data_IF_802407731206
#
_entry.id   IF_802407731206
#
_cell.length_a   1.000
_cell.length_b   1.000
_cell.length_c   1.000
_cell.angle_alpha   90.00
_cell.angle_beta   90.00
_cell.angle_gamma   90.00
#
_symmetry.space_group_name_H-M   'P 1'
#
loop_
_entity.id
_entity.type
_entity.pdbx_description
1 polymer ?
#
# COMPACT_ATOMS: atom_id res chain seq x y z
N UNK A 1 -10.27 82.28 17.24
CA UNK A 1 -11.44 82.19 17.22
C UNK A 1 -12.03 80.66 17.78
N UNK A 2 -12.41 80.14 18.79
CA UNK A 2 -12.56 80.07 20.40
C UNK A 2 -12.74 79.19 20.88
N UNK A 3 -12.01 78.48 21.93
CA UNK A 3 -12.30 77.43 22.63
C UNK A 3 -13.15 76.94 23.64
N UNK A 4 -14.00 76.05 23.72
CA UNK A 4 -14.38 75.33 25.29
C UNK A 4 -15.36 74.04 24.80
N UNK A 5 -14.86 73.01 25.57
CA UNK A 5 -14.07 72.11 26.69
C UNK A 5 -15.04 72.57 27.88
N UNK A 6 -15.29 71.25 28.13
CA UNK A 6 -15.72 70.73 29.70
C UNK A 6 -15.72 68.97 29.68
N UNK A 7 -15.19 68.14 30.27
CA UNK A 7 -14.12 68.01 31.43
C UNK A 7 -15.49 66.85 32.44
N UNK A 8 -14.86 65.94 32.42
CA UNK A 8 -15.06 64.91 33.83
C UNK A 8 -13.85 63.96 32.98
N UNK A 9 -13.69 63.93 33.91
CA UNK A 9 -11.93 63.27 34.76
C UNK A 9 -12.12 61.90 35.70
N UNK A 10 -10.78 60.70 35.53
CA UNK A 10 -9.99 60.40 36.13
C UNK A 10 -10.51 58.99 35.87
N UNK A 11 -9.21 57.96 36.36
CA UNK A 11 -7.61 57.96 36.08
C UNK A 11 -7.35 56.60 36.23
N UNK A 12 -6.32 56.17 35.27
CA UNK A 12 -4.97 55.58 35.57
C UNK A 12 -5.74 53.85 35.12
N UNK A 13 -4.87 53.08 34.37
CA UNK A 13 -3.72 52.53 34.54
C UNK A 13 -3.14 51.19 34.52
N UNK A 14 -2.29 50.96 33.63
CA UNK A 14 -1.56 49.31 34.20
C UNK A 14 -1.70 48.85 32.31
N UNK A 15 -1.05 48.78 31.49
CA UNK A 15 -0.17 47.61 30.91
C UNK A 15 -0.88 46.18 30.70
N UNK A 16 -0.26 46.05 29.60
CA UNK A 16 0.20 45.00 28.68
C UNK A 16 -0.75 43.85 28.66
N UNK A 17 -0.72 42.95 27.78
CA UNK A 17 -0.77 41.46 26.94
C UNK A 17 -2.58 40.70 27.00
N UNK A 18 -3.37 40.98 26.37
CA UNK A 18 -3.87 39.74 26.05
C UNK A 18 -3.66 39.11 24.57
N UNK A 19 -2.49 38.23 24.38
CA UNK A 19 -1.97 36.96 24.29
C UNK A 19 -2.78 36.50 22.46
N UNK A 20 -2.70 37.08 21.85
CA UNK A 20 -3.11 36.45 20.11
C UNK A 20 -2.48 34.74 20.86
N UNK A 21 -4.12 33.92 21.01
CA UNK A 21 -4.27 32.52 21.17
C UNK A 21 -5.32 31.92 19.98
N UNK A 22 -4.23 31.53 19.04
CA UNK A 22 -5.29 30.76 17.84
C UNK A 22 -4.72 30.29 16.38
N UNK A 23 -3.25 30.14 16.67
CA UNK A 23 -2.89 29.49 15.02
C UNK A 23 -1.19 29.00 14.96
N UNK A 24 -0.71 28.20 16.16
CA UNK A 24 0.48 27.66 15.69
C UNK A 24 -0.55 26.09 15.43
N UNK A 25 -1.38 25.87 15.37
CA UNK A 25 -1.28 24.47 15.84
C UNK A 25 -1.45 23.09 14.51
N UNK A 26 -1.14 24.11 13.53
CA UNK A 26 -0.96 22.07 12.67
C UNK A 26 0.65 21.74 12.43
N UNK A 27 1.66 22.51 12.98
CA UNK A 27 3.14 22.39 12.61
C UNK A 27 3.36 21.87 13.96
N UNK A 28 2.86 22.10 15.05
CA UNK A 28 3.24 21.97 16.32
C UNK A 28 2.27 20.51 16.53
N UNK A 29 1.52 20.25 15.87
CA UNK A 29 0.92 18.43 16.05
C UNK A 29 1.56 17.64 15.24
N UNK A 30 1.71 18.11 14.23
CA UNK A 30 2.63 17.79 12.76
C UNK A 30 4.15 16.97 13.89
N UNK A 31 4.83 17.64 14.41
CA UNK A 31 5.92 17.68 14.89
C UNK A 31 5.93 16.42 16.02
N UNK A 32 4.80 16.45 16.86
CA UNK A 32 4.42 15.82 17.79
C UNK A 32 4.28 14.56 17.60
N UNK A 33 3.60 14.08 16.33
CA UNK A 33 3.47 12.87 15.87
C UNK A 33 4.52 12.25 15.45
N UNK A 34 5.92 13.19 15.03
CA UNK A 34 6.96 12.57 14.63
C UNK A 34 7.73 11.35 14.84
N UNK A 35 7.91 11.04 16.35
CA UNK A 35 8.37 10.19 17.42
C UNK A 35 7.38 9.29 17.63
N UNK A 36 5.94 9.18 17.16
CA UNK A 36 4.89 8.60 17.76
C UNK A 36 4.82 6.60 17.37
N UNK A 37 4.42 6.20 17.99
CA UNK A 37 4.45 4.38 18.18
C UNK A 37 3.24 3.76 17.08
N UNK A 38 3.35 3.36 16.34
CA UNK A 38 2.17 2.31 15.55
C UNK A 38 1.90 0.77 15.91
N UNK A 39 0.88 0.67 15.55
CA UNK A 39 -0.06 -0.02 16.44
C UNK A 39 -0.52 -0.85 14.98
N UNK A 40 -0.42 -2.21 14.75
CA UNK A 40 -1.07 -2.63 13.56
C UNK A 40 -2.39 -3.78 13.96
N UNK A 41 -3.07 -4.08 13.08
CA UNK A 41 -4.34 -4.91 13.34
C UNK A 41 -5.12 -4.84 12.03
N UNK A 42 -5.89 -5.86 11.97
CA UNK A 42 -6.90 -6.74 10.89
C UNK A 42 -5.44 -7.07 9.55
N UNK A 43 -4.34 -7.33 9.70
CA UNK A 43 -3.42 -7.57 8.94
C UNK A 43 -4.21 -9.00 7.70
N UNK A 44 -4.06 -8.56 6.97
CA UNK A 44 -4.28 -9.62 5.73
C UNK A 44 -3.09 -9.72 4.30
N UNK A 45 -2.80 -10.80 3.93
CA UNK A 45 -2.03 -11.00 3.21
C UNK A 45 -2.40 -11.71 1.90
N UNK A 46 -3.63 -11.10 1.49
CA UNK A 46 -3.96 -11.60 0.31
C UNK A 46 -2.88 -11.85 -1.10
N UNK A 47 -3.11 -12.78 -2.26
CA UNK A 47 -2.61 -12.48 -3.43
C UNK A 47 -3.42 -11.88 -4.52
N UNK A 48 -2.71 -11.15 -4.85
CA UNK A 48 -4.15 -10.36 -5.84
C UNK A 48 -3.48 -10.47 -7.09
N UNK A 49 -4.28 -11.37 -8.18
CA UNK A 49 -4.03 -11.37 -9.70
C UNK A 49 -4.05 -9.70 -10.20
N UNK A 50 -3.08 -9.85 -10.89
CA UNK A 50 -2.62 -8.39 -11.86
C UNK A 50 -3.11 -8.68 -13.11
N UNK A 51 -2.92 -9.94 -13.97
CA UNK A 51 -2.92 -10.34 -15.25
C UNK A 51 -3.30 -11.41 -15.65
N UNK A 52 -3.91 -11.75 -16.81
CA UNK A 52 -4.14 -12.96 -16.72
C UNK A 52 -4.18 -12.95 -18.44
N UNK A 53 -3.20 -14.39 -19.65
CA UNK A 53 -3.26 -14.73 -20.76
C UNK A 53 -4.72 -14.80 -21.19
N UNK A 54 -4.56 -14.52 -22.42
CA UNK A 54 -6.24 -15.85 -23.68
C UNK A 54 -5.31 -17.30 -23.16
N UNK A 55 -6.53 -18.33 -23.55
CA UNK A 55 -5.75 -19.68 -23.39
C UNK A 55 -5.40 -19.53 -24.74
N UNK A 56 -3.96 -20.65 -24.61
CA UNK A 56 -3.48 -21.11 -26.45
C UNK A 56 -3.08 -22.24 -26.19
N UNK A 57 -3.58 -22.77 -26.89
CA UNK A 57 -3.70 -24.39 -27.32
C UNK A 57 -2.14 -24.67 -28.13
N UNK A 58 -1.54 -25.62 -27.19
CA UNK A 58 0.25 -26.27 -27.98
C UNK A 58 -0.13 -27.85 -28.49
N UNK A 59 0.83 -27.54 -29.55
CA UNK A 59 0.81 -29.44 -30.09
C UNK A 59 1.39 -30.14 -29.24
N UNK A 60 1.74 -31.22 -29.86
CA UNK A 60 2.36 -32.31 -29.60
C UNK A 60 3.76 -32.30 -29.25
N UNK A 61 4.23 -31.47 -29.98
CA UNK A 61 5.84 -31.01 -29.81
C UNK A 61 6.07 -29.98 -29.06
N UNK A 62 5.17 -29.06 -28.20
CA UNK A 62 4.93 -28.43 -27.01
C UNK A 62 5.71 -27.19 -28.46
N UNK A 63 5.63 -25.59 -27.44
CA UNK A 63 5.72 -24.75 -28.15
C UNK A 63 5.97 -23.42 -27.39
N UNK A 64 6.16 -22.13 -27.59
CA UNK A 64 6.19 -21.08 -26.54
C UNK A 64 5.51 -20.46 -26.79
N UNK A 65 4.81 -19.81 -25.77
CA UNK A 65 3.72 -19.22 -25.82
C UNK A 65 3.63 -17.75 -25.93
N UNK A 66 2.82 -17.21 -26.66
CA UNK A 66 2.82 -16.04 -27.51
C UNK A 66 1.72 -14.95 -27.10
N UNK A 67 0.39 -15.58 -26.48
CA UNK A 67 -0.70 -14.65 -25.78
C UNK A 67 0.31 -13.91 -24.76
N UNK A 68 -0.28 -12.69 -24.92
CA UNK A 68 0.48 -11.64 -23.73
C UNK A 68 -0.77 -11.44 -22.60
N UNK A 69 0.00 -11.09 -21.45
CA UNK A 69 -1.01 -11.07 -20.40
C UNK A 69 -1.95 -9.85 -20.57
N UNK A 70 -2.87 -9.57 -20.33
CA UNK A 70 -4.23 -8.57 -20.18
C UNK A 70 -4.03 -8.29 -18.98
N UNK A 71 -4.10 -7.09 -18.60
CA UNK A 71 -4.14 -6.70 -17.23
C UNK A 71 -5.75 -6.76 -16.84
N UNK A 72 -5.89 -7.44 -15.49
CA UNK A 72 -7.18 -7.70 -14.62
C UNK A 72 -7.04 -6.20 -13.43
N UNK A 73 -6.14 -6.62 -13.01
CA UNK A 73 -5.94 -5.20 -11.77
C UNK A 73 -4.78 -4.54 -11.35
N UNK A 74 -4.50 -3.34 -10.62
CA UNK A 74 -3.41 -3.20 -10.03
C UNK A 74 -3.14 -2.94 -9.21
N UNK A 75 -2.24 -2.72 -8.54
CA UNK A 75 -2.02 -2.59 -6.95
C UNK A 75 -0.80 -1.16 -6.90
N UNK A 76 -1.25 -0.64 -5.39
CA UNK A 76 -0.84 0.72 -5.22
C UNK A 76 -0.30 0.62 -3.84
N UNK A 77 1.26 0.84 -3.69
CA UNK A 77 1.67 1.46 -1.90
C UNK A 77 1.03 2.42 -1.83
N UNK A 78 -0.08 2.24 -0.76
CA UNK A 78 -0.65 3.48 -0.15
C UNK A 78 -0.73 3.52 1.55
N UNK A 79 -0.82 4.95 1.98
CA UNK A 79 -1.37 5.34 3.00
C UNK A 79 -2.22 5.86 3.42
N UNK A 80 -3.61 5.93 4.18
CA UNK A 80 -4.63 6.47 4.24
C UNK A 80 -4.69 6.72 5.69
N UNK A 81 -4.41 8.04 6.17
CA UNK A 81 -4.66 8.43 7.54
C UNK A 81 -5.87 9.24 7.62
N UNK A 82 -7.03 8.95 8.72
CA UNK A 82 -8.07 9.55 9.25
C UNK A 82 -7.35 10.62 10.17
N UNK A 83 -6.54 11.31 9.57
CA UNK A 83 -5.63 12.58 10.48
C UNK A 83 -4.34 12.95 9.99
N UNK A 84 -3.75 13.76 10.42
CA UNK A 84 -2.10 13.90 10.64
C UNK A 84 -1.21 12.53 11.07
N UNK A 85 -0.50 12.01 10.55
CA UNK A 85 0.35 10.99 10.82
C UNK A 85 1.93 11.26 10.07
N UNK A 86 2.72 10.29 10.59
CA UNK A 86 4.21 10.43 9.91
C UNK A 86 4.44 10.66 8.37
N UNK A 87 5.42 10.86 7.94
CA UNK A 87 5.92 10.75 6.45
C UNK A 87 4.87 9.18 5.90
N UNK A 88 4.03 8.65 5.27
CA UNK A 88 3.01 7.58 4.42
C UNK A 88 4.83 6.73 4.60
N UNK A 89 5.44 7.07 4.02
CA UNK A 89 7.06 5.95 4.24
C UNK A 89 7.39 5.00 5.71
N UNK A 90 7.11 6.13 6.37
CA UNK A 90 7.58 5.63 8.20
C UNK A 90 6.53 4.69 8.77
N UNK A 91 5.26 4.98 8.32
CA UNK A 91 3.75 3.73 8.19
C UNK A 91 4.01 2.46 7.91
N UNK A 92 4.55 2.46 6.45
CA UNK A 92 5.37 1.36 5.28
C UNK A 92 6.29 0.64 6.33
N UNK A 93 7.88 1.45 6.85
CA UNK A 93 8.70 0.63 7.45
C UNK A 93 8.42 -0.06 8.63
N UNK A 94 7.29 0.57 9.61
CA UNK A 94 7.29 0.43 11.04
C UNK A 94 6.33 -0.87 10.18
N UNK A 95 5.21 -1.33 9.26
CA UNK A 95 4.36 -2.36 8.32
C UNK A 95 5.64 -3.42 8.54
N UNK A 96 6.51 -3.25 7.34
CA UNK A 96 7.38 -3.81 7.01
C UNK A 96 8.45 -4.60 8.06
N UNK A 97 8.27 -4.10 9.11
CA UNK A 97 9.22 -4.87 10.16
C UNK A 97 8.25 -5.61 11.24
N UNK A 98 6.88 -5.38 11.51
CA UNK A 98 5.99 -6.22 11.68
C UNK A 98 5.52 -7.29 10.82
N UNK A 99 5.67 -7.07 10.10
CA UNK A 99 5.19 -8.52 9.06
C UNK A 99 6.77 -9.45 8.61
N UNK A 100 7.98 -9.15 8.78
CA UNK A 100 8.89 -9.17 9.04
C UNK A 100 9.82 -9.57 7.27
N UNK A 101 9.23 -8.80 6.73
CA UNK A 101 9.28 -7.91 5.28
C UNK A 101 10.86 -7.39 4.94
N UNK A 102 10.97 -6.30 5.96
CA UNK A 102 11.65 -5.32 6.73
C UNK A 102 12.69 -6.22 7.98
N UNK A 103 13.91 -6.80 7.79
CA UNK A 103 15.02 -7.02 8.91
C UNK A 103 16.07 -5.76 8.72
N UNK A 104 15.12 -4.76 9.59
CA UNK A 104 16.54 -3.08 9.98
C UNK A 104 15.89 -3.43 11.65
N UNK A 105 17.38 -3.16 12.28
CA UNK A 105 17.08 -2.46 13.93
C UNK A 105 16.85 -1.59 13.99
N UNK A 106 16.90 -0.47 12.73
CA UNK A 106 17.12 1.18 12.93
C UNK A 106 15.16 1.51 13.63
N UNK A 107 14.91 2.43 14.56
CA UNK A 107 13.42 2.57 14.90
C UNK A 107 13.09 3.49 14.28
N UNK A 108 13.38 4.46 13.29
CA UNK A 108 12.80 4.94 11.87
C UNK A 108 14.10 4.25 10.40
N UNK A 109 13.29 4.55 9.29
CA UNK A 109 13.63 4.22 7.88
C UNK A 109 14.52 6.03 7.78
N UNK A 110 14.62 6.65 8.57
CA UNK A 110 15.61 7.88 8.50
C UNK A 110 16.83 7.73 8.99
N UNK A 111 17.08 6.78 9.47
CA UNK A 111 18.07 6.16 10.80
C UNK A 111 18.69 4.72 9.53
N UNK A 112 18.35 4.64 8.44
CA UNK A 112 18.56 3.41 7.77
C UNK A 112 19.53 3.85 6.52
N UNK A 113 20.78 3.41 6.58
CA UNK A 113 21.63 4.17 5.42
C UNK A 113 21.97 2.97 4.90
N UNK A 114 21.69 3.53 3.18
CA UNK A 114 22.41 2.23 1.73
C UNK A 114 21.05 1.28 1.26
N UNK A 115 20.00 0.88 2.42
CA UNK A 115 19.15 -0.16 2.28
C UNK A 115 17.81 0.93 1.96
N UNK A 116 17.06 0.18 0.90
CA UNK A 116 15.81 1.00 1.11
C UNK A 116 14.96 -0.65 0.01
N UNK A 117 13.84 -0.77 0.36
CA UNK A 117 12.82 -1.40 -0.10
C UNK A 117 11.83 -0.91 -0.61
N UNK A 118 11.28 -1.50 -2.03
CA UNK A 118 10.21 -1.40 -2.46
C UNK A 118 8.52 -1.14 -1.62
N UNK A 119 8.32 -1.75 -0.62
CA UNK A 119 7.49 -2.08 0.21
C UNK A 119 6.89 -0.54 0.87
N UNK A 120 8.05 -0.13 0.89
CA UNK A 120 8.42 1.67 1.84
C UNK A 120 8.31 2.38 0.30
N UNK A 121 7.83 1.95 -1.07
CA UNK A 121 7.72 2.96 -2.11
C UNK A 121 6.59 3.46 -2.33
N UNK A 122 6.29 4.67 -1.67
CA UNK A 122 4.58 5.32 -1.58
C UNK A 122 4.44 5.66 -3.55
N UNK A 123 2.80 4.91 -3.44
CA UNK A 123 2.45 5.35 -5.29
C UNK A 123 3.32 4.27 -6.36
N UNK A 124 4.06 3.33 -5.77
CA UNK A 124 4.78 2.09 -6.88
C UNK A 124 3.15 1.07 -6.97
N UNK A 125 3.13 1.11 -8.45
CA UNK A 125 2.37 0.47 -8.92
C UNK A 125 2.45 -0.74 -9.14
N UNK A 126 3.27 -1.42 -8.35
CA UNK A 126 3.46 -3.00 -8.56
C UNK A 126 4.36 -3.08 -9.87
N UNK A 127 4.53 -4.37 -10.19
CA UNK A 127 5.31 -5.04 -11.07
C UNK A 127 5.11 -4.83 -12.26
N UNK A 128 5.85 -4.58 -13.52
CA UNK A 128 4.96 -4.98 -14.66
C UNK A 128 4.62 -5.96 -15.28
N UNK A 129 3.85 -6.32 -16.07
CA UNK A 129 3.51 -7.14 -16.11
C UNK A 129 4.03 -8.00 -17.28
N UNK A 130 4.95 -9.46 -17.09
CA UNK A 130 5.97 -10.05 -17.88
C UNK A 130 5.05 -10.09 -19.35
N UNK A 131 6.13 -9.86 -20.15
CA UNK A 131 5.35 -10.69 -21.29
C UNK A 131 6.38 -12.22 -21.81
N UNK A 132 5.75 -13.12 -20.44
CA UNK A 132 6.13 -14.13 -20.47
C UNK A 132 5.89 -15.30 -21.68
N UNK A 133 6.79 -15.34 -22.39
CA UNK A 133 7.67 -16.60 -23.42
C UNK A 133 7.66 -18.09 -23.03
N UNK A 134 7.05 -18.22 -21.85
CA UNK A 134 7.30 -19.74 -21.33
C UNK A 134 6.90 -20.68 -22.71
N UNK A 135 8.05 -21.51 -22.44
CA UNK A 135 7.98 -23.19 -23.31
C UNK A 135 7.56 -24.13 -22.90
N UNK A 136 6.39 -24.49 -23.58
CA UNK A 136 6.12 -26.18 -22.81
C UNK A 136 6.33 -27.07 -23.72
N UNK A 137 6.24 -28.08 -22.42
CA UNK A 137 6.76 -29.61 -23.27
C UNK A 137 5.88 -30.62 -23.52
N UNK A 138 5.21 -30.37 -24.25
CA UNK A 138 3.86 -31.35 -25.13
C UNK A 138 2.93 -30.38 -25.29
N UNK A 139 1.59 -31.45 -25.45
CA UNK A 139 0.08 -30.98 -25.92
C UNK A 139 -0.68 -30.21 -25.04
N UNK A 140 -1.36 -29.08 -24.77
CA UNK A 140 -2.39 -28.91 -23.90
C UNK A 140 -2.95 -27.15 -24.36
N UNK A 141 -3.71 -27.03 -23.53
CA UNK A 141 -4.48 -25.77 -23.07
C UNK A 141 -3.98 -24.56 -22.46
N UNK A 142 -2.78 -23.92 -22.58
CA UNK A 142 -2.26 -23.34 -21.27
C UNK A 142 -2.26 -21.67 -21.51
N UNK A 143 -2.28 -20.73 -19.97
CA UNK A 143 -3.09 -20.02 -19.78
C UNK A 143 -1.69 -19.30 -19.10
N UNK A 144 -1.17 -18.33 -19.04
CA UNK A 144 0.08 -17.29 -18.29
C UNK A 144 -1.02 -15.99 -17.64
N UNK A 145 -0.28 -16.30 -15.81
CA UNK A 145 -0.44 -15.24 -15.01
C UNK A 145 0.24 -14.60 -14.31
N UNK A 146 -0.15 -13.47 -14.16
CA UNK A 146 0.68 -12.78 -13.17
C UNK A 146 0.03 -12.39 -12.05
N UNK A 147 0.10 -12.75 -10.41
CA UNK A 147 -0.30 -11.91 -9.06
C UNK A 147 1.03 -11.33 -8.68
N UNK A 148 0.14 -10.48 -7.53
CA UNK A 148 1.32 -10.40 -6.16
C UNK A 148 0.45 -10.53 -4.98
N UNK A 149 1.79 -11.10 -3.95
CA UNK A 149 1.69 -10.85 -2.86
C UNK A 149 0.74 -9.37 -1.66
N UNK A 150 -0.13 -9.27 -1.92
CA UNK A 150 -0.54 -7.60 -1.00
C UNK A 150 0.01 -7.92 0.58
N UNK A 151 0.07 -6.49 0.94
CA UNK A 151 -0.76 -6.86 2.59
C UNK A 151 -1.18 -5.35 2.64
N UNK A 152 -2.09 -5.78 3.33
CA UNK A 152 -3.39 -4.93 4.10
C UNK A 152 -3.22 -4.96 5.19
N UNK A 153 -2.94 -3.58 5.78
CA UNK A 153 -3.37 -3.89 7.28
C UNK A 153 -3.80 -2.26 7.75
N UNK A 154 -4.81 -2.39 9.16
CA UNK A 154 -4.90 -1.14 9.27
C UNK A 154 -4.22 -0.73 10.51
N UNK A 155 -4.00 0.25 11.34
CA UNK A 155 -2.90 0.84 12.47
C UNK A 155 -3.53 1.72 12.69
N UNK A 156 -2.90 2.07 14.36
CA UNK A 156 -3.47 3.28 15.06
C UNK A 156 -2.10 3.73 15.19
N UNK A 157 -1.57 5.01 15.09
CA UNK A 157 -0.28 5.89 15.14
C UNK A 157 -0.73 6.78 16.65
N UNK A 158 -0.10 6.22 17.86
CA UNK A 158 -0.30 7.18 19.05
C UNK A 158 1.00 8.18 19.15
N UNK A 159 0.97 9.66 18.39
CA UNK A 159 1.66 10.58 19.19
C UNK A 159 2.05 11.00 20.38
N UNK A 160 3.21 11.55 20.68
CA UNK A 160 3.73 12.66 21.89
C UNK A 160 2.67 13.24 22.37
N UNK A 161 1.75 13.01 23.89
CA UNK A 161 0.86 13.75 24.56
C UNK A 161 -0.22 13.16 24.20
N UNK A 162 -0.36 11.41 23.63
CA UNK A 162 -1.59 10.75 23.74
C UNK A 162 -2.49 10.67 22.57
N UNK A 163 -2.54 11.20 21.75
CA UNK A 163 -3.84 11.82 20.53
C UNK A 163 -2.89 10.79 19.92
N UNK A 164 -4.17 9.86 19.48
CA UNK A 164 -3.86 9.03 18.37
C UNK A 164 -4.32 9.15 16.78
N UNK A 165 -4.08 8.66 16.08
CA UNK A 165 -4.74 8.73 14.37
C UNK A 165 -4.62 7.36 13.74
N UNK A 166 -6.03 6.76 13.57
CA UNK A 166 -6.44 5.57 12.90
C UNK A 166 -5.89 5.75 11.14
N UNK A 167 -5.61 4.93 10.71
CA UNK A 167 -5.38 4.60 9.17
C UNK A 167 -5.44 3.25 8.84
N UNK A 168 -5.21 3.19 7.22
CA UNK A 168 -4.83 1.81 6.64
C UNK A 168 -3.27 2.05 5.57
N UNK A 169 -3.09 0.97 5.08
CA UNK A 169 -1.94 0.86 4.72
C UNK A 169 -2.01 -0.22 3.76
N UNK A 170 -1.43 -0.21 2.62
CA UNK A 170 -1.46 -1.33 1.53
C UNK A 170 -0.07 -1.25 0.64
N UNK A 171 0.43 -2.52 0.46
CA UNK A 171 1.62 -2.34 0.14
C UNK A 171 1.84 -4.09 -0.60
N UNK A 172 2.92 -4.50 -0.77
CA UNK A 172 3.20 -5.96 -1.70
C UNK A 172 4.59 -6.49 -1.82
N UNK A 173 4.82 -7.23 -1.44
CA UNK A 173 6.30 -8.36 -1.71
C UNK A 173 6.80 -9.12 -2.36
N UNK A 174 5.98 -9.38 -3.05
CA UNK A 174 6.23 -10.52 -3.93
C UNK A 174 5.74 -10.54 -5.50
N UNK A 175 6.54 -10.76 -6.58
CA UNK A 175 5.48 -11.24 -7.39
C UNK A 175 5.42 -12.48 -7.69
N UNK A 176 3.92 -13.35 -8.12
CA UNK A 176 4.21 -14.23 -8.07
C UNK A 176 2.97 -14.70 -9.62
N UNK A 177 4.14 -15.22 -10.63
CA UNK A 177 3.90 -15.46 -11.98
C UNK A 177 4.01 -17.13 -11.69
N UNK A 178 2.88 -17.36 -12.68
CA UNK A 178 2.20 -18.76 -13.20
C UNK A 178 2.34 -19.12 -14.74
N UNK A 179 2.05 -20.15 -14.93
CA UNK A 179 1.38 -21.20 -16.19
C UNK A 179 0.60 -22.17 -15.34
N UNK A 180 -0.27 -22.06 -15.93
CA UNK A 180 -1.77 -23.14 -16.13
C UNK A 180 -2.10 -23.79 -17.13
N UNK A 181 -2.77 -25.20 -16.57
CA UNK A 181 -3.01 -25.90 -18.23
C UNK A 181 -4.74 -26.17 -17.83
N UNK A 182 -5.87 -25.49 -18.90
CA UNK A 182 -7.20 -25.53 -18.44
C UNK A 182 -8.01 -26.60 -17.87
N UNK A 183 -7.09 -28.16 -18.57
CA UNK A 183 -7.45 -29.26 -18.24
C UNK A 183 -7.27 -29.89 -16.86
N UNK A 184 -6.45 -28.80 -16.17
CA UNK A 184 -5.88 -29.57 -14.98
C UNK A 184 -6.24 -28.82 -13.79
N UNK A 185 -6.63 -30.07 -12.83
CA UNK A 185 -6.90 -29.16 -11.43
C UNK A 185 -5.57 -28.65 -11.16
N UNK A 186 -6.03 -27.36 -10.01
CA UNK A 186 -5.11 -26.73 -9.66
C UNK A 186 -5.71 -27.00 -7.65
N UNK A 187 -5.06 -26.48 -7.23
CA UNK A 187 -5.03 -26.16 -5.29
C UNK A 187 -4.53 -24.42 -5.12
N UNK A 188 -4.17 -24.01 -6.30
CA UNK A 188 -3.80 -22.64 -5.93
C UNK A 188 -4.83 -21.66 -5.98
N UNK A 189 -5.03 -21.18 -5.32
CA UNK A 189 -6.90 -20.03 -5.54
C UNK A 189 -6.23 -19.08 -6.70
N UNK A 190 -4.93 -18.19 -6.94
CA UNK A 190 -4.86 -17.35 -7.90
C UNK A 190 -5.03 -18.18 -9.37
N UNK A 191 -4.34 -19.30 -9.58
CA UNK A 191 -4.43 -20.23 -10.34
C UNK A 191 -5.82 -20.47 -11.06
N UNK A 192 -6.75 -20.61 -9.67
CA UNK A 192 -7.83 -21.28 -10.28
C UNK A 192 -8.60 -19.60 -10.60
N UNK A 193 -8.30 -18.38 -10.05
CA UNK A 193 -9.06 -17.31 -10.31
C UNK A 193 -8.84 -17.12 -11.93
N UNK A 194 -6.91 -16.97 -12.19
CA UNK A 194 -7.17 -17.01 -13.45
C UNK A 194 -7.66 -18.02 -14.27
N UNK A 195 -7.83 -19.04 -13.93
CA UNK A 195 -8.83 -20.49 -15.11
C UNK A 195 -9.78 -19.42 -15.15
N UNK A 196 -10.54 -19.14 -14.14
CA UNK A 196 -12.25 -19.00 -14.05
C UNK A 196 -12.36 -17.08 -15.18
N UNK A 197 -11.56 -16.53 -15.26
CA UNK A 197 -11.16 -16.01 -16.46
C UNK A 197 -10.86 -15.91 -17.73
N UNK A 198 -10.16 -16.96 -18.11
CA UNK A 198 -9.47 -17.13 -19.51
C UNK A 198 -9.64 -18.19 -19.63
N UNK A 199 -9.79 -19.80 -19.07
CA UNK A 199 -10.23 -20.67 -19.31
C UNK A 199 -11.85 -21.46 -19.79
N UNK A 200 -12.29 -20.30 -18.94
CA UNK A 200 -14.40 -20.60 -18.47
C UNK A 200 -14.36 -21.30 -16.91
N UNK A 201 -15.06 -21.01 -16.45
CA UNK A 201 -15.94 -21.60 -15.42
C UNK A 201 -16.14 -22.81 -15.13
N UNK A 202 -16.80 -23.96 -16.45
CA UNK A 202 -16.57 -25.25 -16.70
C UNK A 202 -15.23 -26.10 -16.70
N UNK A 203 -14.04 -25.32 -16.64
CA UNK A 203 -12.67 -25.64 -16.97
C UNK A 203 -12.40 -26.45 -15.82
N UNK A 204 -11.79 -27.56 -16.12
CA UNK A 204 -11.48 -28.42 -14.86
C UNK A 204 -10.08 -27.51 -14.07
N UNK A 205 -9.36 -26.32 -14.57
CA UNK A 205 -8.36 -25.71 -13.56
C UNK A 205 -9.00 -24.56 -12.63
N UNK A 206 -10.72 -24.27 -13.20
CA UNK A 206 -11.49 -23.48 -12.75
C UNK A 206 -12.40 -23.93 -11.87
N UNK A 207 -12.66 -25.05 -11.48
CA UNK A 207 -12.87 -26.09 -10.26
C UNK A 207 -12.16 -26.22 -9.10
N UNK A 208 -12.90 -26.08 -7.55
CA UNK A 208 -12.62 -26.06 -6.04
C UNK A 208 -12.61 -27.98 -5.92
#
# INVERSE_FOLDING_TARGET
MGCTSESGKRDGGGSAEDSRGGGARPAAAAKACADGAFTWFNIVKPTRLLGVSEPEDVGKGGGRLTEKIRQVSTVETSVRPEGAVPAPEEALFSLGKEIGEIDSDAPTLKEVTGDSWRFTQVGDQGPRLEEGLARIDGPGRFVQYTAVRTVEADFRHTCAGGRTTLGHAESWTAEVGGLLECGTRTDDATARQAARLACGTDSVAAKS
#
